data_IF_661622143985
#
_entry.id   IF_661622143985
#
_cell.length_a   1.000
_cell.length_b   1.000
_cell.length_c   1.000
_cell.angle_alpha   90.00
_cell.angle_beta   90.00
_cell.angle_gamma   90.00
#
_symmetry.space_group_name_H-M   'P 1'
#
loop_
_entity.id
_entity.type
_entity.pdbx_description
1 polymer ?
#
# COMPACT_ATOMS: atom_id res chain seq x y z
N UNK A 1 -6.33 -2.33 -22.79
CA UNK A 1 -5.63 -3.88 -22.96
C UNK A 1 -4.59 -2.97 -22.15
N UNK A 2 -4.25 -4.03 -20.77
CA UNK A 2 -2.90 -3.91 -19.68
C UNK A 2 -2.48 -5.35 -20.32
N UNK A 3 -1.04 -5.22 -19.91
CA UNK A 3 0.12 -6.11 -19.99
C UNK A 3 1.11 -6.05 -19.25
N UNK A 4 1.80 -6.96 -18.75
CA UNK A 4 2.96 -6.88 -18.09
C UNK A 4 4.29 -7.29 -18.98
N UNK A 5 3.93 -6.89 -20.11
CA UNK A 5 5.29 -7.73 -21.23
C UNK A 5 6.35 -6.34 -20.82
N UNK A 6 7.83 -6.64 -20.89
CA UNK A 6 9.09 -6.08 -20.64
C UNK A 6 8.51 -5.42 -19.22
N UNK A 7 7.80 -5.92 -18.16
CA UNK A 7 8.32 -5.44 -16.79
C UNK A 7 10.21 -5.21 -16.58
N UNK A 8 10.60 -6.58 -16.71
CA UNK A 8 11.68 -7.27 -16.38
C UNK A 8 12.49 -6.07 -16.42
N UNK A 9 13.46 -5.50 -17.88
CA UNK A 9 14.17 -4.96 -18.51
C UNK A 9 13.61 -3.58 -18.07
N UNK A 10 12.32 -3.28 -18.03
CA UNK A 10 12.03 -1.70 -17.69
C UNK A 10 12.13 -1.24 -16.11
N UNK A 11 11.93 -2.54 -15.73
CA UNK A 11 12.30 -2.37 -13.60
C UNK A 11 14.05 -2.26 -13.76
N UNK A 12 14.66 -2.62 -14.38
CA UNK A 12 16.13 -3.03 -14.67
C UNK A 12 16.81 -1.82 -15.02
N UNK A 13 16.32 -1.01 -15.96
CA UNK A 13 16.53 0.19 -16.55
C UNK A 13 16.45 1.49 -15.70
N UNK A 14 15.18 1.14 -15.11
CA UNK A 14 14.72 2.83 -14.07
C UNK A 14 15.72 2.48 -12.85
N UNK A 15 15.95 1.29 -12.59
CA UNK A 15 17.21 1.24 -11.74
C UNK A 15 18.21 1.90 -11.24
N UNK A 16 18.86 1.56 -12.86
CA UNK A 16 20.33 1.75 -13.57
C UNK A 16 19.80 3.37 -13.85
N UNK A 17 18.73 3.92 -14.39
CA UNK A 17 18.66 4.92 -14.78
C UNK A 17 16.94 5.56 -14.16
N UNK A 18 17.10 6.30 -13.10
CA UNK A 18 15.58 6.49 -12.94
C UNK A 18 15.43 7.80 -13.66
N UNK A 19 15.74 8.54 -14.35
CA UNK A 19 15.63 9.74 -15.44
C UNK A 19 15.23 9.48 -16.75
N UNK A 20 15.56 7.88 -16.99
CA UNK A 20 15.75 7.37 -18.27
C UNK A 20 13.74 8.08 -18.86
N UNK A 21 14.14 8.49 -20.05
CA UNK A 21 13.10 9.38 -20.78
C UNK A 21 12.35 8.52 -21.29
N UNK A 22 10.58 8.90 -21.85
CA UNK A 22 10.06 8.45 -22.22
C UNK A 22 10.12 7.55 -23.48
N UNK A 23 10.91 8.20 -24.00
CA UNK A 23 11.47 7.56 -25.45
C UNK A 23 12.53 6.54 -25.42
N UNK A 24 13.23 6.39 -24.58
CA UNK A 24 14.15 5.47 -23.75
C UNK A 24 13.60 4.16 -23.26
N UNK A 25 12.48 3.96 -23.04
CA UNK A 25 11.40 3.42 -22.53
C UNK A 25 10.92 2.79 -23.66
N UNK A 26 10.28 3.18 -24.28
CA UNK A 26 9.94 2.80 -25.69
C UNK A 26 10.55 2.22 -26.47
N UNK A 27 11.30 2.83 -26.62
CA UNK A 27 12.83 2.17 -27.28
C UNK A 27 13.09 0.71 -26.94
N UNK A 28 13.24 0.28 -25.66
CA UNK A 28 13.68 -0.68 -24.74
C UNK A 28 12.46 -1.42 -24.94
N UNK A 29 11.41 -0.93 -24.64
CA UNK A 29 10.37 -1.75 -25.21
C UNK A 29 9.58 -2.26 -26.57
N UNK A 30 10.33 -1.66 -27.69
CA UNK A 30 10.03 -1.61 -28.95
C UNK A 30 9.88 -3.37 -29.54
N UNK A 31 11.19 -3.88 -28.93
CA UNK A 31 11.47 -5.10 -29.42
C UNK A 31 10.60 -6.13 -29.19
N UNK A 32 10.11 -6.20 -28.05
CA UNK A 32 9.75 -6.95 -27.15
C UNK A 32 7.70 -6.97 -27.55
N UNK A 33 7.18 -5.90 -27.72
CA UNK A 33 5.89 -5.28 -28.45
C UNK A 33 6.13 -6.13 -29.86
N UNK A 34 7.06 -6.01 -30.26
CA UNK A 34 6.85 -6.25 -32.24
C UNK A 34 7.18 -7.98 -32.56
N UNK A 35 7.83 -8.69 -30.52
CA UNK A 35 7.76 -9.90 -31.05
C UNK A 35 6.72 -10.66 -30.55
N UNK A 36 5.91 -10.16 -29.41
CA UNK A 36 4.43 -10.40 -29.27
C UNK A 36 3.54 -9.92 -30.02
N UNK A 37 3.32 -8.96 -30.48
CA UNK A 37 1.80 -8.70 -31.71
C UNK A 37 2.45 -8.44 -32.89
N UNK A 38 1.44 -8.99 -33.73
CA UNK A 38 1.08 -8.80 -35.24
C UNK A 38 1.58 -7.59 -35.61
N UNK A 39 2.28 -6.43 -36.43
CA UNK A 39 2.41 -5.16 -37.04
C UNK A 39 1.28 -4.81 -36.63
N UNK A 40 0.18 -4.92 -37.85
CA UNK A 40 -0.63 -4.53 -38.20
C UNK A 40 -1.61 -4.33 -36.96
N UNK A 41 -1.34 -4.87 -35.51
CA UNK A 41 -2.45 -4.72 -34.47
C UNK A 41 -1.67 -3.64 -33.81
N UNK A 42 0.04 -3.69 -33.68
CA UNK A 42 0.59 -2.91 -33.01
C UNK A 42 0.87 -1.27 -33.21
N UNK A 43 0.58 -1.21 -34.90
CA UNK A 43 0.23 0.16 -35.54
C UNK A 43 -0.63 0.68 -34.99
N UNK A 44 -1.77 0.14 -34.24
CA UNK A 44 -3.19 0.60 -33.86
C UNK A 44 -2.95 0.97 -32.31
N UNK A 45 -2.04 0.74 -31.49
CA UNK A 45 -1.87 0.86 -30.31
C UNK A 45 -1.12 2.59 -29.77
N UNK A 46 -1.82 2.48 -29.02
CA UNK A 46 -1.07 3.98 -28.77
C UNK A 46 -0.68 3.45 -27.10
N UNK A 47 0.60 3.02 -26.94
CA UNK A 47 1.22 1.97 -25.64
C UNK A 47 1.71 3.68 -24.65
N UNK A 48 1.09 3.02 -23.18
CA UNK A 48 1.13 4.04 -21.93
C UNK A 48 2.27 3.21 -21.54
N UNK A 49 3.03 3.53 -20.88
CA UNK A 49 4.03 2.62 -19.71
C UNK A 49 3.92 3.34 -18.66
N UNK A 50 4.21 2.60 -17.58
CA UNK A 50 3.58 2.70 -16.24
C UNK A 50 4.89 2.57 -15.54
N UNK A 51 5.42 3.83 -14.62
CA UNK A 51 6.42 3.80 -13.69
C UNK A 51 6.09 3.06 -12.44
N UNK A 52 7.37 2.20 -12.19
CA UNK A 52 7.21 1.82 -10.64
C UNK A 52 6.51 3.42 -9.63
N UNK A 53 6.05 2.91 -8.61
CA UNK A 53 5.27 3.88 -7.73
C UNK A 53 6.72 4.81 -7.02
N UNK A 54 6.33 5.64 -7.02
CA UNK A 54 7.59 6.44 -6.02
C UNK A 54 6.99 6.73 -4.78
N UNK A 55 7.79 6.44 -3.71
CA UNK A 55 7.52 6.75 -1.93
C UNK A 55 6.08 7.38 -1.63
N UNK A 56 6.09 8.30 -2.34
CA UNK A 56 5.30 9.88 -1.90
C UNK A 56 4.02 9.19 -2.33
N UNK A 57 3.77 8.70 -3.23
CA UNK A 57 2.43 8.05 -3.95
C UNK A 57 2.23 6.63 -3.14
N UNK A 58 3.44 5.75 -3.07
CA UNK A 58 3.24 4.77 -2.14
C UNK A 58 2.00 4.91 -0.68
N UNK A 59 3.39 6.25 0.23
CA UNK A 59 3.00 6.45 1.40
C UNK A 59 1.24 6.92 1.26
N UNK A 60 0.34 7.41 -0.12
CA UNK A 60 -1.03 8.69 0.09
C UNK A 60 -2.03 6.99 -0.29
N UNK A 61 -1.46 5.61 -0.99
CA UNK A 61 -1.71 4.44 -1.45
C UNK A 61 -2.34 4.03 0.18
N UNK A 62 -1.10 3.76 0.54
CA UNK A 62 -1.18 3.29 2.51
C UNK A 62 -1.90 3.99 3.10
N UNK A 63 -1.85 5.62 3.23
CA UNK A 63 -3.26 6.09 4.10
C UNK A 63 -4.67 6.05 3.54
N UNK A 64 -4.46 6.11 2.62
CA UNK A 64 -6.32 5.61 1.20
C UNK A 64 -6.93 4.50 2.24
N UNK A 65 -5.65 3.29 2.06
CA UNK A 65 -6.35 1.75 2.45
C UNK A 65 -6.56 1.52 4.24
N UNK A 66 -6.01 2.42 4.82
CA UNK A 66 -5.72 2.77 6.36
C UNK A 66 -7.08 3.07 6.58
N UNK A 67 -7.21 4.49 5.96
CA UNK A 67 -8.70 5.15 5.61
C UNK A 67 -9.85 4.40 5.36
N UNK A 68 -9.71 3.13 4.77
CA UNK A 68 -10.89 2.71 4.58
C UNK A 68 -11.30 0.92 5.69
N UNK A 69 -10.05 1.37 6.48
CA UNK A 69 -10.30 0.19 7.22
C UNK A 69 -11.03 1.07 8.54
N UNK A 70 -10.40 2.28 8.75
CA UNK A 70 -11.12 3.22 10.03
C UNK A 70 -12.37 3.47 9.82
N UNK A 71 -12.86 3.53 8.35
CA UNK A 71 -14.14 4.32 7.79
C UNK A 71 -15.15 2.98 8.16
N UNK A 72 -14.65 1.40 8.12
CA UNK A 72 -15.27 0.59 8.30
C UNK A 72 -15.34 0.25 9.74
N UNK A 73 -14.71 -0.07 10.35
CA UNK A 73 -14.46 0.49 11.87
C UNK A 73 -15.62 1.29 12.61
N UNK A 74 -15.84 2.51 12.19
CA UNK A 74 -16.78 3.32 12.81
C UNK A 74 -18.19 3.35 11.96
N UNK A 75 -18.11 2.67 11.35
CA UNK A 75 -19.79 1.91 10.38
C UNK A 75 -20.12 0.70 11.29
N UNK A 76 -18.92 -0.12 11.38
CA UNK A 76 -19.90 -1.31 11.74
C UNK A 76 -20.04 -1.43 13.55
N UNK A 77 -18.68 -0.93 14.03
CA UNK A 77 -18.80 -0.42 15.25
C UNK A 77 -18.85 0.47 16.34
N UNK A 78 -18.91 1.56 15.55
CA UNK A 78 -18.90 2.99 15.87
C UNK A 78 -17.46 3.73 16.88
N UNK A 79 -16.17 2.84 16.40
CA UNK A 79 -15.14 3.48 16.72
C UNK A 79 -14.65 3.96 16.20
N UNK A 80 -13.95 5.22 16.25
CA UNK A 80 -13.18 6.40 15.67
C UNK A 80 -11.81 6.00 15.76
N UNK A 81 -11.12 5.72 14.52
CA UNK A 81 -9.64 5.00 14.61
C UNK A 81 -9.18 6.52 14.42
N UNK A 82 -7.73 6.15 15.19
CA UNK A 82 -6.39 7.05 15.02
C UNK A 82 -5.55 6.41 14.66
N UNK A 83 -4.74 6.52 12.82
CA UNK A 83 -2.88 5.43 12.47
C UNK A 83 -2.43 6.80 12.40
N UNK A 84 -1.38 6.17 13.17
CA UNK A 84 -0.01 6.60 13.86
C UNK A 84 0.68 6.72 12.44
N UNK A 85 1.10 7.66 12.14
CA UNK A 85 2.48 8.09 10.97
C UNK A 85 3.62 6.72 11.06
N UNK A 86 4.11 6.68 12.32
CA UNK A 86 4.76 5.14 12.14
C UNK A 86 4.30 4.25 11.33
N UNK A 87 3.17 3.51 11.94
CA UNK A 87 2.46 2.56 10.67
C UNK A 87 2.61 3.00 9.47
N UNK A 88 2.21 4.09 9.18
CA UNK A 88 2.15 4.53 7.55
C UNK A 88 3.31 4.58 6.91
N UNK A 89 4.28 5.05 7.91
CA UNK A 89 6.00 4.79 7.36
C UNK A 89 6.33 3.46 6.82
N UNK A 90 5.73 2.59 7.93
CA UNK A 90 6.47 1.32 8.08
C UNK A 90 5.98 0.59 6.73
N UNK A 91 4.59 0.83 7.04
CA UNK A 91 3.77 0.09 5.63
C UNK A 91 4.07 0.53 4.39
N UNK A 92 4.94 1.56 4.16
CA UNK A 92 5.02 2.08 2.79
C UNK A 92 6.47 1.95 2.35
N UNK A 93 7.63 1.52 3.40
CA UNK A 93 8.38 1.00 3.31
C UNK A 93 8.43 -0.41 2.73
N UNK A 94 7.40 -1.10 3.67
CA UNK A 94 7.50 -2.77 3.36
C UNK A 94 7.05 -2.56 1.54
N UNK A 95 6.26 -1.57 1.04
CA UNK A 95 5.37 -1.98 0.17
C UNK A 95 6.47 -1.94 -1.57
N UNK A 96 7.74 -0.58 -0.93
CA UNK A 96 8.58 -0.56 -1.71
C UNK A 96 9.48 -1.32 -2.27
N UNK A 97 9.46 -2.30 -1.61
CA UNK A 97 9.90 -3.79 -2.00
C UNK A 97 10.05 -4.57 -3.34
N UNK A 98 10.85 -5.05 -3.72
CA UNK A 98 10.85 -4.81 -5.51
C UNK A 98 9.68 -5.82 -6.06
N UNK A 99 9.35 -7.29 -4.69
CA UNK A 99 8.71 -7.85 -5.39
C UNK A 99 7.20 -8.27 -5.53
N UNK A 100 6.32 -7.03 -4.82
CA UNK A 100 4.75 -7.10 -4.96
C UNK A 100 4.55 -5.67 -5.17
N UNK A 101 5.04 -4.79 -5.24
CA UNK A 101 4.14 -3.35 -5.12
C UNK A 101 3.26 -2.97 -4.50
N UNK A 102 2.35 -2.27 -5.09
CA UNK A 102 1.20 -1.41 -4.39
C UNK A 102 0.10 -2.79 -3.68
N UNK A 103 0.09 -3.86 -4.36
CA UNK A 103 -0.54 -4.90 -4.22
C UNK A 103 0.02 -5.69 -2.89
N UNK A 104 1.01 -5.50 -1.98
CA UNK A 104 1.84 -5.49 -0.75
C UNK A 104 1.29 -4.59 -0.18
N UNK A 105 0.34 -3.81 -0.08
CA UNK A 105 -0.39 -3.03 1.26
C UNK A 105 -1.68 -4.24 1.30
N UNK A 106 -2.04 -4.10 0.49
CA UNK A 106 -3.74 -5.40 0.74
C UNK A 106 -3.09 -6.99 1.61
N UNK A 107 -1.83 -7.42 1.29
CA UNK A 107 -1.84 -8.74 1.68
C UNK A 107 -1.29 -7.90 3.54
N UNK A 108 -0.88 -7.27 3.42
CA UNK A 108 0.31 -6.95 4.87
C UNK A 108 -1.10 -6.32 5.73
N UNK A 109 -2.38 -5.72 5.13
CA UNK A 109 -3.38 -5.36 5.46
C UNK A 109 -4.13 -6.48 5.93
N UNK A 110 -4.51 -7.79 5.02
CA UNK A 110 -5.38 -8.64 5.06
C UNK A 110 -4.78 -9.75 6.10
N UNK A 111 -2.97 -9.96 6.39
CA UNK A 111 -2.56 -11.05 6.65
C UNK A 111 -1.93 -10.36 7.84
N UNK A 112 -1.73 -9.62 8.39
CA UNK A 112 -1.13 -9.37 9.33
C UNK A 112 -1.86 -7.74 10.42
N UNK A 113 -2.43 -7.16 9.81
CA UNK A 113 -3.13 -5.95 10.61
C UNK A 113 -4.13 -6.62 11.14
N UNK A 114 -5.32 -6.68 9.91
CA UNK A 114 -6.73 -7.34 9.99
C UNK A 114 -7.05 -8.09 11.04
N UNK A 115 -6.48 -9.29 10.91
CA UNK A 115 -6.76 -10.62 11.85
C UNK A 115 -6.20 -10.22 13.33
N UNK A 116 -5.00 -9.49 13.67
CA UNK A 116 -4.79 -9.18 15.02
C UNK A 116 -5.93 -8.26 15.33
N UNK A 117 -6.27 -7.00 14.66
CA UNK A 117 -7.47 -6.21 14.90
C UNK A 117 -8.80 -6.88 15.05
N UNK A 118 -8.88 -7.69 14.42
CA UNK A 118 -10.20 -8.26 14.65
C UNK A 118 -10.18 -9.50 16.03
N UNK A 119 -9.39 -9.82 16.24
CA UNK A 119 -8.84 -10.45 17.46
C UNK A 119 -9.42 -9.80 18.92
N UNK A 120 -8.95 -9.03 18.83
CA UNK A 120 -8.60 -7.61 19.71
C UNK A 120 -10.44 -7.29 20.08
N UNK A 121 -10.64 -6.95 18.76
CA UNK A 121 -12.17 -6.60 19.31
C UNK A 121 -12.97 -7.70 19.48
N UNK A 122 -13.22 -9.04 18.72
CA UNK A 122 -13.58 -9.69 19.53
C UNK A 122 -13.66 -10.40 21.53
N UNK A 123 -12.64 -10.09 21.71
CA UNK A 123 -12.22 -10.01 22.81
C UNK A 123 -12.69 -9.09 23.77
N UNK A 124 -12.82 -7.65 23.71
CA UNK A 124 -13.45 -6.57 23.96
C UNK A 124 -15.11 -6.89 23.91
N UNK A 125 -15.65 -7.53 23.01
CA UNK A 125 -16.79 -7.88 22.85
C UNK A 125 -17.52 -8.52 23.50
N UNK A 126 -16.63 -9.94 23.89
CA UNK A 126 -16.61 -10.81 24.79
C UNK A 126 -16.67 -10.38 26.27
N UNK A 127 -16.12 -9.52 26.66
CA UNK A 127 -15.76 -8.78 27.87
C UNK A 127 -17.03 -7.68 27.74
N UNK A 128 -17.88 -7.60 26.97
CA UNK A 128 -18.52 -6.68 27.17
C UNK A 128 -18.60 -4.80 27.49
N UNK A 129 -17.03 -5.08 26.84
CA UNK A 129 -16.55 -3.80 26.32
C UNK A 129 -16.82 -2.77 24.94
N UNK A 130 -17.49 -2.01 24.85
CA UNK A 130 -17.14 -1.05 23.66
C UNK A 130 -16.41 0.01 23.43
N UNK A 131 -15.62 -0.23 22.89
CA UNK A 131 -14.17 0.58 22.69
C UNK A 131 -15.32 2.22 21.83
N UNK A 132 -14.45 3.31 22.04
CA UNK A 132 -15.21 4.13 21.39
C UNK A 132 -13.93 5.04 20.55
N UNK A 133 -12.83 4.65 21.04
CA UNK A 133 -11.77 4.71 20.07
C UNK A 133 -10.69 3.66 20.01
N UNK A 134 -9.42 3.94 18.66
CA UNK A 134 -8.93 2.92 18.33
C UNK A 134 -7.82 3.60 18.03
N UNK A 135 -6.59 3.51 18.78
CA UNK A 135 -5.41 4.32 18.03
C UNK A 135 -3.90 2.84 17.67
N UNK A 136 -3.91 3.24 16.22
CA UNK A 136 -3.39 2.14 15.41
C UNK A 136 -1.98 2.42 15.31
N UNK A 137 -0.99 2.10 15.81
CA UNK A 137 0.55 2.40 15.26
C UNK A 137 1.53 1.31 15.25
N UNK A 138 2.35 1.29 14.77
CA UNK A 138 4.08 0.58 14.92
C UNK A 138 4.73 1.05 15.46
N UNK A 139 5.47 -0.25 16.44
CA UNK A 139 6.40 -0.17 17.49
C UNK A 139 7.47 -1.26 16.89
N UNK A 140 8.93 -0.68 16.48
CA UNK A 140 9.82 -1.76 16.31
C UNK A 140 10.23 -3.06 17.05
N UNK A 141 9.90 -3.50 18.25
CA UNK A 141 9.47 -4.38 18.93
C UNK A 141 8.69 -5.28 18.94
N UNK A 142 7.00 -4.67 19.07
CA UNK A 142 6.38 -4.83 19.40
C UNK A 142 5.47 -5.33 18.09
N UNK A 143 5.80 -4.54 16.89
CA UNK A 143 5.16 -4.28 16.03
C UNK A 143 3.72 -3.72 15.62
N UNK A 144 2.54 -4.42 15.41
CA UNK A 144 1.57 -3.50 15.21
C UNK A 144 0.85 -3.41 16.69
N UNK A 145 0.79 -2.10 17.30
CA UNK A 145 0.17 -1.60 18.74
C UNK A 145 -0.96 -1.25 18.44
N UNK A 146 -1.60 -1.17 19.45
CA UNK A 146 -3.32 -1.82 19.14
C UNK A 146 -3.68 -0.95 20.81
N UNK A 147 -4.15 0.34 20.61
CA UNK A 147 -4.61 1.40 21.88
C UNK A 147 -6.19 1.29 21.90
N UNK A 148 -6.81 0.87 22.89
CA UNK A 148 -8.40 1.15 22.59
C UNK A 148 -8.56 2.13 23.78
N UNK A 149 -9.49 3.00 23.69
CA UNK A 149 -9.93 4.16 24.53
C UNK A 149 -8.77 4.51 25.66
N UNK A 150 -7.35 4.90 24.59
CA UNK A 150 -6.39 5.54 25.36
C UNK A 150 -7.15 7.02 25.46
N UNK A 151 -6.99 7.19 27.01
CA UNK A 151 -6.54 8.87 27.82
C UNK A 151 -5.25 9.32 26.79
N UNK A 152 -5.60 10.67 26.26
CA UNK A 152 -4.77 11.48 25.49
C UNK A 152 -4.10 11.75 26.76
N UNK A 153 -2.93 10.77 27.86
CA UNK A 153 -1.78 11.68 28.61
C UNK A 153 -1.15 12.69 28.11
N UNK A 154 -1.20 14.00 28.43
CA UNK A 154 -0.13 14.71 28.47
C UNK A 154 -0.30 15.54 27.20
N UNK A 155 -0.79 17.04 27.35
CA UNK A 155 0.04 18.13 26.91
C UNK A 155 0.10 18.92 27.79
N UNK A 156 1.41 19.37 29.25
CA UNK A 156 1.48 19.81 30.17
C UNK A 156 1.47 21.42 29.24
N UNK A 157 0.88 22.29 29.34
CA UNK A 157 0.50 23.71 29.45
C UNK A 157 2.11 24.83 29.45
#
# INVERSE_FOLDING_TARGET
MTSNLGSDPLMQLLEEQPEATESDLHELLRPILRDHFQPALLARFQTVIYRPLAMDAMRTIVGMKLAQVSTRLQRHYGISTHTGESLIDTLTKACLLPDTGARNVDSLLNQQILPVLSQQLLSHMAAKQKPSSLQLTWDDEEGIVLAFDAQAEGEPS
#
